data_IF_408064188466
#
_entry.id   IF_408064188466
#
_cell.length_a   1.000
_cell.length_b   1.000
_cell.length_c   1.000
_cell.angle_alpha   90.00
_cell.angle_beta   90.00
_cell.angle_gamma   90.00
#
_symmetry.space_group_name_H-M   'P 1'
#
loop_
_entity.id
_entity.type
_entity.pdbx_description
1 polymer ?
#
# COMPACT_ATOMS: atom_id res chain seq x y z
N UNK A 1 -5.96 2.80 33.32
CA UNK A 1 -6.22 2.69 32.13
C UNK A 1 -7.75 2.16 32.20
N UNK A 2 -8.98 2.62 30.89
CA UNK A 2 -10.29 2.30 31.12
C UNK A 2 -10.40 1.34 30.40
N UNK A 3 -10.68 -0.13 29.84
CA UNK A 3 -10.78 -0.63 29.15
C UNK A 3 -12.35 -0.43 28.03
N UNK A 4 -11.59 0.15 27.29
CA UNK A 4 -12.08 0.16 25.72
C UNK A 4 -14.09 -0.48 26.08
N UNK A 5 -15.00 0.59 25.72
CA UNK A 5 -16.66 0.08 25.53
C UNK A 5 -17.05 -0.56 24.34
N UNK A 6 -17.49 -1.32 23.98
CA UNK A 6 -18.01 -2.60 23.28
C UNK A 6 -18.74 -1.57 22.49
N UNK A 7 -18.85 -0.70 22.09
CA UNK A 7 -19.99 -0.19 21.27
C UNK A 7 -19.07 0.64 19.85
N UNK A 8 -18.00 0.47 19.55
CA UNK A 8 -17.49 1.11 18.77
C UNK A 8 -17.01 0.71 17.23
N UNK A 9 -16.73 1.25 16.38
CA UNK A 9 -16.64 0.20 15.21
C UNK A 9 -14.92 0.14 14.83
N UNK A 10 -14.30 -0.92 15.34
CA UNK A 10 -13.00 -1.18 15.41
C UNK A 10 -12.22 -1.45 13.96
N UNK A 11 -11.39 -0.94 13.57
CA UNK A 11 -10.68 -1.47 12.31
C UNK A 11 -9.14 -1.58 12.96
N UNK A 12 -8.84 -2.86 11.89
CA UNK A 12 -6.80 -3.73 12.12
C UNK A 12 -6.49 -3.00 11.26
N UNK A 13 -5.53 -2.45 11.48
CA UNK A 13 -4.62 -1.85 10.52
C UNK A 13 -3.14 -2.59 10.38
N UNK A 14 -2.50 -3.21 9.58
CA UNK A 14 -1.76 -4.02 9.81
C UNK A 14 -0.67 -3.84 8.39
N UNK A 15 0.69 -4.40 8.29
CA UNK A 15 1.15 -4.40 6.71
C UNK A 15 2.15 -5.56 6.68
N UNK A 16 2.58 -5.98 5.45
CA UNK A 16 3.68 -6.91 5.52
C UNK A 16 2.96 -8.68 5.99
N UNK A 17 1.74 -9.16 5.34
CA UNK A 17 1.73 -10.23 5.52
C UNK A 17 2.60 -11.13 4.91
N UNK A 18 2.65 -10.83 3.93
CA UNK A 18 3.84 -12.11 3.55
C UNK A 18 3.57 -13.47 2.82
N UNK A 19 2.23 -13.52 2.86
CA UNK A 19 1.70 -14.35 2.23
C UNK A 19 0.61 -15.63 3.53
N UNK A 20 1.51 -15.14 4.47
CA UNK A 20 0.79 -15.52 6.01
C UNK A 20 -1.00 -14.89 6.23
N UNK A 21 -1.91 -15.20 5.11
CA UNK A 21 -3.03 -14.72 5.46
C UNK A 21 -3.82 -15.08 6.65
N UNK A 22 -3.41 -16.62 7.46
CA UNK A 22 -4.25 -17.01 8.17
C UNK A 22 -4.67 -15.81 9.67
N UNK A 23 -3.33 -15.50 9.89
CA UNK A 23 -2.88 -14.35 10.96
C UNK A 23 -3.71 -12.97 10.78
N UNK A 24 -4.13 -12.92 9.68
CA UNK A 24 -5.53 -12.01 9.57
C UNK A 24 -6.95 -12.18 10.45
N UNK A 25 -7.10 -13.59 9.86
CA UNK A 25 -8.30 -13.84 10.58
C UNK A 25 -8.09 -13.88 12.23
N UNK A 26 -7.02 -14.46 12.77
CA UNK A 26 -6.25 -15.06 14.33
C UNK A 26 -6.51 -13.08 15.04
N UNK A 27 -5.66 -12.19 14.37
CA UNK A 27 -5.92 -11.13 14.48
C UNK A 27 -6.96 -10.63 14.50
N UNK A 28 -7.89 -10.93 13.82
CA UNK A 28 -9.53 -9.87 13.88
C UNK A 28 -10.19 -10.54 14.75
N UNK A 29 -10.16 -12.01 14.91
CA UNK A 29 -10.79 -12.41 16.37
C UNK A 29 -10.37 -12.41 17.22
N UNK A 30 -8.95 -11.80 17.85
CA UNK A 30 -8.18 -11.52 19.06
C UNK A 30 -8.45 -9.93 19.28
N UNK A 31 -8.68 -9.33 18.38
CA UNK A 31 -9.39 -7.78 18.35
C UNK A 31 -10.57 -7.46 18.22
N UNK A 32 -11.35 -8.58 17.84
CA UNK A 32 -12.59 -8.36 17.78
C UNK A 32 -13.38 -7.05 17.12
N UNK A 33 -12.42 -7.19 15.58
CA UNK A 33 -12.64 -6.04 14.65
C UNK A 33 -13.73 -6.54 13.66
N UNK A 34 -14.21 -5.08 12.80
CA UNK A 34 -14.94 -5.01 11.71
C UNK A 34 -15.12 -5.27 10.61
N UNK A 35 -13.56 -4.63 10.19
CA UNK A 35 -12.81 -5.15 9.01
C UNK A 35 -11.02 -4.70 9.23
N UNK A 36 -9.91 -5.25 7.88
CA UNK A 36 -9.18 -4.99 8.18
C UNK A 36 -8.42 -4.18 6.92
N UNK A 37 -7.70 -3.23 7.38
CA UNK A 37 -7.02 -2.37 6.50
C UNK A 37 -5.18 -2.68 6.19
N UNK A 38 -5.11 -3.40 4.88
CA UNK A 38 -3.48 -4.06 5.03
C UNK A 38 -2.71 -2.93 4.05
N UNK A 39 -1.73 -2.64 4.01
CA UNK A 39 -1.04 -1.70 3.34
C UNK A 39 0.00 -2.31 2.59
N UNK A 40 -0.30 -3.48 2.39
CA UNK A 40 0.92 -4.32 1.28
C UNK A 40 1.71 -5.16 1.99
N UNK A 41 2.15 -5.86 1.05
CA UNK A 41 3.12 -7.25 0.77
C UNK A 41 2.13 -8.06 1.77
N UNK A 42 0.73 -8.17 0.99
CA UNK A 42 0.10 -9.04 1.10
C UNK A 42 0.19 -10.71 0.72
N UNK A 43 0.99 -10.84 -0.26
CA UNK A 43 1.36 -12.03 -0.36
C UNK A 43 0.81 -12.28 -1.77
N UNK A 44 0.13 -11.57 -2.69
CA UNK A 44 -0.75 -12.05 -3.71
C UNK A 44 0.12 -12.96 -5.06
N UNK A 45 0.09 -14.15 -4.41
CA UNK A 45 0.70 -15.42 -4.71
C UNK A 45 -0.15 -16.40 -4.95
N UNK A 46 -0.18 -16.71 -6.84
CA UNK A 46 -0.69 -18.45 -7.07
C UNK A 46 0.49 -19.55 -7.55
N UNK A 47 -0.26 -20.70 -7.87
CA UNK A 47 0.30 -21.68 -7.81
C UNK A 47 1.87 -21.63 -8.72
N UNK A 48 1.46 -21.16 -10.01
CA UNK A 48 2.12 -20.22 -11.08
C UNK A 48 3.20 -18.84 -10.70
N UNK A 49 3.11 -18.37 -9.27
CA UNK A 49 3.72 -17.06 -9.55
C UNK A 49 5.29 -17.12 -9.70
N UNK A 50 5.73 -18.22 -8.84
CA UNK A 50 6.93 -18.29 -8.78
C UNK A 50 8.03 -18.68 -9.89
N UNK A 51 7.46 -19.36 -11.52
CA UNK A 51 8.12 -19.33 -12.54
C UNK A 51 8.03 -17.90 -12.80
N UNK A 52 7.16 -16.64 -12.63
CA UNK A 52 7.28 -15.53 -12.99
C UNK A 52 7.91 -14.43 -12.39
N UNK A 53 8.39 -14.43 -11.33
CA UNK A 53 9.54 -13.88 -9.88
C UNK A 53 10.61 -14.16 -11.10
N UNK A 54 11.54 -13.29 -10.60
CA UNK A 54 12.80 -13.43 -10.84
C UNK A 54 14.09 -13.71 -9.68
N UNK A 55 14.79 -14.47 -9.63
CA UNK A 55 15.54 -15.22 -9.04
C UNK A 55 16.06 -14.30 -7.87
N UNK A 56 16.70 -13.04 -7.62
CA UNK A 56 16.79 -12.13 -6.88
C UNK A 56 15.61 -12.31 -5.87
N UNK A 57 15.02 -11.84 -6.69
CA UNK A 57 13.31 -11.34 -6.01
C UNK A 57 12.77 -12.65 -5.08
N UNK A 58 12.80 -13.96 -5.93
CA UNK A 58 12.50 -14.77 -5.00
C UNK A 58 12.87 -15.58 -4.18
N UNK A 59 14.50 -15.31 -4.00
CA UNK A 59 15.21 -15.03 -2.70
C UNK A 59 15.13 -14.40 -1.87
N UNK A 60 14.73 -13.43 -2.05
CA UNK A 60 14.30 -11.95 -0.28
C UNK A 60 13.17 -12.59 -0.72
N UNK A 61 12.06 -12.74 -1.25
CA UNK A 61 10.63 -13.31 -0.69
C UNK A 61 10.75 -14.74 0.48
N UNK A 62 11.97 -15.62 -0.14
CA UNK A 62 12.41 -16.48 0.33
C UNK A 62 12.30 -16.26 1.81
N UNK A 63 13.49 -15.20 2.24
CA UNK A 63 14.57 -14.82 3.21
C UNK A 63 13.31 -14.24 4.16
N UNK A 64 12.63 -13.72 3.87
CA UNK A 64 11.70 -13.03 4.58
C UNK A 64 9.84 -13.28 4.77
N UNK A 65 9.50 -14.86 4.41
CA UNK A 65 8.98 -15.28 4.64
C UNK A 65 8.62 -15.85 6.06
N UNK A 66 6.97 -15.18 6.65
CA UNK A 66 6.65 -16.46 7.56
C UNK A 66 6.57 -17.91 7.40
N UNK A 67 6.01 -17.97 6.32
CA UNK A 67 5.62 -19.45 6.23
C UNK A 67 7.26 -20.33 5.73
N UNK A 68 8.48 -19.94 4.84
CA UNK A 68 9.21 -20.76 4.55
C UNK A 68 10.51 -20.62 5.47
N UNK A 69 11.13 -22.00 5.56
CA UNK A 69 12.10 -21.59 6.25
C UNK A 69 13.23 -21.31 5.30
N UNK A 70 13.84 -20.33 5.39
CA UNK A 70 15.04 -20.31 4.82
C UNK A 70 16.53 -20.89 4.95
N UNK A 71 16.81 -20.71 5.87
CA UNK A 71 17.67 -21.92 6.54
C UNK A 71 17.74 -23.35 5.94
N UNK A 72 16.40 -23.57 5.84
CA UNK A 72 16.26 -25.23 5.03
C UNK A 72 16.58 -24.73 3.50
N UNK A 73 16.17 -24.65 3.03
CA UNK A 73 16.77 -23.79 1.21
C UNK A 73 17.92 -24.14 0.47
N UNK A 74 17.95 -24.16 -0.58
CA UNK A 74 19.51 -24.22 -1.38
C UNK A 74 19.57 -23.30 -1.62
N UNK A 75 20.96 -22.95 -1.66
CA UNK A 75 21.34 -21.80 -2.21
C UNK A 75 22.01 -21.57 -3.71
N UNK A 76 21.61 -22.37 -4.27
CA UNK A 76 21.47 -22.29 -5.97
C UNK A 76 20.08 -22.16 -6.19
N UNK A 77 20.08 -20.80 -7.01
CA UNK A 77 18.72 -19.82 -7.13
C UNK A 77 17.84 -21.23 -8.51
N UNK A 78 18.60 -21.95 -8.89
CA UNK A 78 17.61 -22.85 -9.95
C UNK A 78 17.23 -24.00 -9.25
N UNK A 79 17.24 -24.62 -8.14
CA UNK A 79 17.06 -25.35 -7.32
C UNK A 79 16.31 -25.24 -6.15
N UNK A 80 16.71 -23.68 -5.46
CA UNK A 80 15.50 -23.00 -4.96
C UNK A 80 14.13 -22.89 -5.55
N UNK A 81 14.39 -21.96 -6.70
CA UNK A 81 12.90 -22.45 -7.67
C UNK A 81 12.14 -23.75 -7.72
N UNK A 82 12.78 -24.83 -8.05
CA UNK A 82 12.64 -25.83 -8.72
C UNK A 82 11.70 -26.18 -7.11
N UNK A 83 12.43 -26.24 -5.65
CA UNK A 83 11.92 -26.82 -4.79
C UNK A 83 10.45 -25.51 -4.38
N UNK A 84 10.49 -24.51 -4.53
CA UNK A 84 9.57 -23.28 -4.29
C UNK A 84 8.22 -23.50 -5.25
N UNK A 85 8.50 -24.21 -6.16
CA UNK A 85 7.14 -24.45 -7.31
C UNK A 85 6.73 -25.95 -7.15
N UNK A 86 7.32 -27.00 -6.73
CA UNK A 86 7.11 -28.33 -5.98
C UNK A 86 6.33 -28.06 -5.06
N UNK A 87 6.62 -27.30 -4.07
CA UNK A 87 6.23 -26.80 -2.85
C UNK A 87 4.32 -26.49 -3.12
N UNK A 88 4.28 -25.25 -3.89
CA UNK A 88 3.28 -24.73 -4.68
C UNK A 88 1.83 -25.39 -5.58
N UNK A 89 2.40 -26.49 -6.28
CA UNK A 89 1.61 -27.72 -6.46
C UNK A 89 0.85 -28.81 -6.36
N UNK A 90 1.45 -29.21 -5.35
CA UNK A 90 0.41 -30.78 -4.83
C UNK A 90 0.30 -30.71 -3.40
N UNK A 91 -1.11 -31.28 -3.66
CA UNK A 91 -1.96 -31.51 -2.60
C UNK A 91 -1.03 -32.56 -0.96
N UNK A 92 -0.25 -33.17 -1.88
CA UNK A 92 1.11 -34.47 -0.96
C UNK A 92 2.10 -33.36 -0.71
N UNK A 93 2.39 -32.12 -0.81
CA UNK A 93 3.48 -31.31 -0.12
C UNK A 93 3.04 -30.47 1.15
N UNK A 94 1.68 -30.21 1.37
CA UNK A 94 0.72 -29.99 2.21
C UNK A 94 0.57 -30.98 3.26
N UNK A 95 0.80 -32.67 3.10
CA UNK A 95 1.21 -33.53 3.50
C UNK A 95 2.12 -33.27 4.50
N UNK A 96 3.55 -33.42 3.28
CA UNK A 96 4.71 -33.56 3.90
C UNK A 96 5.03 -32.42 5.01
N UNK A 97 4.54 -31.50 4.94
CA UNK A 97 5.24 -30.28 5.91
C UNK A 97 5.89 -28.83 5.15
N UNK A 98 5.85 -29.16 3.89
CA UNK A 98 6.60 -27.57 2.82
C UNK A 98 5.55 -26.73 2.53
N UNK A 99 5.80 -25.23 3.06
CA UNK A 99 5.15 -24.46 3.10
C UNK A 99 4.93 -23.80 2.03
N UNK A 100 3.88 -23.08 1.34
CA UNK A 100 4.14 -22.46 -0.17
C UNK A 100 4.34 -20.99 0.72
N UNK A 101 4.65 -20.28 -0.70
CA UNK A 101 5.06 -18.28 -0.51
C UNK A 101 3.75 -17.94 -0.13
N UNK A 102 2.82 -18.56 -0.26
CA UNK A 102 1.61 -18.07 0.13
C UNK A 102 0.38 -19.00 0.35
N UNK A 103 -0.51 -18.66 1.39
CA UNK A 103 -1.65 -18.88 1.57
C UNK A 103 -3.14 -18.79 0.90
N UNK A 104 -2.81 -17.45 0.17
CA UNK A 104 -3.51 -17.59 -1.13
C UNK A 104 -4.39 -17.89 -2.16
N UNK A 105 -3.67 -19.32 -2.97
CA UNK A 105 -4.24 -20.16 -3.36
C UNK A 105 -5.23 -21.05 -2.45
N UNK A 106 -5.70 -21.24 -1.21
CA UNK A 106 -6.64 -21.62 -0.59
C UNK A 106 -7.77 -20.68 -0.38
N UNK A 107 -7.34 -19.62 -0.31
CA UNK A 107 -8.40 -18.33 -0.41
C UNK A 107 -9.07 -18.33 -2.20
N UNK A 108 -8.36 -18.17 -3.07
CA UNK A 108 -8.36 -18.40 -4.82
C UNK A 108 -9.64 -19.64 -4.44
N UNK A 109 -9.43 -20.67 -3.99
CA UNK A 109 -10.44 -22.13 -4.07
C UNK A 109 -10.85 -22.09 -3.12
N UNK A 110 -11.47 -21.07 -2.54
CA UNK A 110 -12.29 -21.36 -1.05
C UNK A 110 -12.69 -22.28 -0.30
N UNK A 111 -10.73 -22.97 0.24
CA UNK A 111 -10.61 -24.14 0.91
C UNK A 111 -10.69 -23.10 2.46
N UNK A 112 -10.27 -21.67 2.20
CA UNK A 112 -10.47 -20.85 3.38
C UNK A 112 -10.55 -19.51 2.83
N UNK A 113 -11.53 -18.52 4.18
CA UNK A 113 -12.21 -17.51 4.03
C UNK A 113 -11.74 -16.89 4.63
N UNK A 114 -11.54 -14.90 4.41
CA UNK A 114 -11.94 -13.92 5.41
C UNK A 114 -13.06 -13.62 6.58
N UNK A 115 -12.67 -13.74 7.78
CA UNK A 115 -14.30 -13.25 8.59
C UNK A 115 -14.32 -12.36 8.42
N UNK A 116 -13.67 -11.02 7.72
CA UNK A 116 -14.39 -9.54 8.37
C UNK A 116 -14.12 -9.44 6.74
N UNK A 117 -14.60 -8.50 6.13
CA UNK A 117 -14.02 -7.56 5.57
C UNK A 117 -12.51 -7.24 5.36
N UNK A 118 -11.80 -7.24 4.15
CA UNK A 118 -9.75 -6.71 4.06
C UNK A 118 -10.09 -5.71 3.13
N UNK A 119 -9.69 -4.36 2.85
CA UNK A 119 -9.10 -3.30 2.18
C UNK A 119 -8.25 -3.39 1.82
N UNK A 120 -7.35 -3.65 0.84
CA UNK A 120 -6.24 -3.58 0.60
C UNK A 120 -4.91 -3.43 -0.58
N UNK A 121 -4.07 -2.78 -0.53
CA UNK A 121 -3.38 -2.18 -1.39
C UNK A 121 -2.66 -3.56 -1.63
N UNK A 122 -1.55 -3.84 -2.89
CA UNK A 122 -0.38 -4.57 -2.89
C UNK A 122 1.07 -3.98 -2.34
N UNK A 123 2.06 -4.45 -2.22
CA UNK A 123 3.16 -4.17 -1.81
C UNK A 123 4.02 -4.27 -3.07
N UNK A 124 5.97 -4.23 -2.10
CA UNK A 124 6.79 -4.17 -3.09
C UNK A 124 7.25 -5.21 -4.28
N UNK A 125 7.05 -6.26 -3.62
CA UNK A 125 7.05 -7.77 -3.81
C UNK A 125 5.85 -8.73 -3.84
N UNK A 126 5.22 -8.57 -4.92
CA UNK A 126 4.20 -9.34 -5.38
C UNK A 126 3.83 -9.77 -6.95
N UNK A 127 3.29 -10.26 -7.39
CA UNK A 127 2.50 -11.07 -8.33
C UNK A 127 1.71 -10.10 -9.14
N UNK A 128 1.89 -9.53 -10.09
CA UNK A 128 1.14 -8.37 -11.18
C UNK A 128 -0.42 -9.17 -11.77
N UNK A 129 0.44 -10.47 -12.13
CA UNK A 129 -0.32 -11.00 -13.31
C UNK A 129 -1.80 -11.31 -11.81
N UNK A 130 -1.53 -11.93 -10.78
CA UNK A 130 -2.44 -12.43 -10.06
C UNK A 130 -3.26 -11.12 -9.43
N UNK A 131 -2.64 -9.50 -9.39
CA UNK A 131 -3.63 -8.32 -9.51
C UNK A 131 -4.51 -8.66 -10.68
N UNK A 132 -3.89 -8.35 -12.11
CA UNK A 132 -4.96 -8.23 -13.16
C UNK A 132 -5.37 -9.31 -13.08
N UNK A 133 -5.91 -10.59 -12.46
CA UNK A 133 -6.89 -11.10 -12.53
C UNK A 133 -7.67 -10.99 -11.79
N UNK A 134 -7.54 -10.49 -10.13
CA UNK A 134 -8.29 -9.80 -9.54
C UNK A 134 -9.23 -8.71 -9.91
N UNK A 135 -8.79 -7.94 -10.44
CA UNK A 135 -9.22 -7.12 -11.21
C UNK A 135 -10.12 -7.43 -12.45
N UNK A 136 -9.64 -8.12 -13.26
CA UNK A 136 -10.38 -8.56 -14.33
C UNK A 136 -11.82 -9.41 -13.35
N UNK A 137 -11.92 -9.51 -12.72
CA UNK A 137 -12.61 -10.38 -11.76
C UNK A 137 -12.24 -12.33 -12.06
N UNK A 138 -11.59 -12.42 -12.65
CA UNK A 138 -10.89 -13.85 -12.74
C UNK A 138 -10.98 -14.64 -11.80
N UNK A 139 -10.72 -13.67 -10.56
CA UNK A 139 -10.46 -14.15 -8.97
C UNK A 139 -11.50 -13.20 -8.21
N UNK A 140 -12.27 -14.39 -7.37
CA UNK A 140 -13.05 -13.38 -6.60
C UNK A 140 -12.90 -14.64 -5.16
N UNK A 141 -12.45 -13.39 -4.44
CA UNK A 141 -12.54 -13.36 -3.07
C UNK A 141 -13.92 -13.15 -2.15
N UNK A 142 -14.55 -14.00 -1.49
CA UNK A 142 -15.32 -13.37 -0.42
C UNK A 142 -14.14 -12.34 0.59
N UNK A 143 -15.23 -11.22 1.08
CA UNK A 143 -14.58 -10.13 1.38
C UNK A 143 -13.18 -9.35 1.54
N UNK A 144 -12.20 -9.99 0.03
CA UNK A 144 -11.31 -9.28 -0.56
C UNK A 144 -11.66 -8.19 -0.60
N UNK A 145 -11.27 -7.08 -0.61
CA UNK A 145 -11.28 -5.52 -1.68
C UNK A 145 -10.21 -4.78 -1.61
N UNK A 146 -9.57 -5.12 -2.97
CA UNK A 146 -8.50 -4.13 -3.58
C UNK A 146 -8.84 -2.61 -3.77
N UNK A 147 -8.08 -2.03 -3.07
CA UNK A 147 -8.26 -0.65 -2.74
C UNK A 147 -7.10 -0.28 -4.32
N UNK A 148 -7.57 0.15 -5.03
CA UNK A 148 -6.14 0.73 -5.80
C UNK A 148 -7.09 2.24 -6.79
N UNK A 149 -5.93 2.43 -7.85
CA UNK A 149 -5.91 3.70 -8.30
C UNK A 149 -7.33 3.87 -8.46
N UNK A 150 -7.90 3.25 -9.59
CA UNK A 150 -9.41 2.87 -10.49
C UNK A 150 -10.37 2.94 -9.75
N UNK A 151 -10.29 2.46 -7.99
CA UNK A 151 -11.60 2.02 -7.03
C UNK A 151 -11.21 2.61 -5.98
N UNK A 152 -12.58 2.73 -5.07
CA UNK A 152 -12.51 3.65 -3.70
C UNK A 152 -13.79 2.31 -3.26
N UNK A 153 -13.80 2.70 -1.82
CA UNK A 153 -14.84 1.78 -0.90
C UNK A 153 -15.03 2.78 -0.05
N UNK A 154 -16.62 2.64 0.06
CA UNK A 154 -17.01 3.66 1.40
C UNK A 154 -17.53 2.77 2.44
N UNK A 155 -16.95 2.88 3.64
CA UNK A 155 -17.32 2.20 4.70
C UNK A 155 -17.93 2.81 5.81
N UNK A 156 -19.47 2.31 6.02
CA UNK A 156 -20.59 3.10 6.90
C UNK A 156 -20.10 2.48 7.94
N UNK A 157 -19.87 2.67 9.14
CA UNK A 157 -19.70 2.20 10.21
C UNK A 157 -21.26 1.92 10.99
N UNK A 158 -21.33 1.29 12.03
CA UNK A 158 -22.82 1.23 13.18
C UNK A 158 -23.35 2.59 13.63
N UNK A 159 -22.23 3.54 13.28
CA UNK A 159 -22.61 4.82 14.51
C UNK A 159 -23.30 5.86 13.23
N UNK A 160 -22.88 5.44 11.82
CA UNK A 160 -23.67 6.40 10.41
C UNK A 160 -22.06 7.56 10.34
N UNK A 161 -20.93 7.42 10.82
CA UNK A 161 -19.61 7.41 10.35
C UNK A 161 -19.14 7.13 8.89
N UNK A 162 -18.63 7.48 8.14
CA UNK A 162 -18.66 6.94 6.68
C UNK A 162 -17.21 7.42 6.05
N UNK A 163 -16.29 6.20 6.00
CA UNK A 163 -15.01 6.50 5.98
C UNK A 163 -15.01 5.86 4.51
N UNK A 164 -13.98 6.90 3.82
CA UNK A 164 -14.21 6.54 2.33
C UNK A 164 -12.30 5.94 1.88
N UNK A 165 -11.85 4.82 1.33
CA UNK A 165 -10.71 4.38 1.39
C UNK A 165 -10.28 4.74 -0.28
N UNK A 166 -9.36 5.63 -0.06
CA UNK A 166 -8.44 5.84 -1.87
C UNK A 166 -7.07 4.50 -1.73
N UNK A 167 -6.43 4.09 -2.38
CA UNK A 167 -5.02 3.28 -1.96
C UNK A 167 -4.70 3.23 -3.66
N UNK A 168 -2.49 3.12 -3.06
CA UNK A 168 -1.96 3.15 -3.98
C UNK A 168 -0.79 1.99 -3.68
N UNK A 169 -0.50 0.74 -3.89
CA UNK A 169 0.22 0.04 -4.14
C UNK A 169 1.28 -0.09 -4.59
N UNK A 170 2.60 -0.65 -4.30
CA UNK A 170 4.00 -0.98 -4.86
C UNK A 170 4.56 0.17 -4.51
N UNK A 171 6.33 -0.31 -5.00
CA UNK A 171 6.87 1.11 -4.43
C UNK A 171 7.14 2.00 -5.07
N UNK A 172 7.81 3.43 -4.45
CA UNK A 172 7.69 4.55 -5.25
C UNK A 172 9.29 4.29 -5.68
N UNK A 173 9.95 4.24 -6.81
CA UNK A 173 11.36 4.34 -7.34
C UNK A 173 11.11 5.31 -8.62
N UNK A 174 11.88 6.14 -8.58
CA UNK A 174 11.73 7.71 -9.18
C UNK A 174 11.92 7.27 -10.43
N UNK A 175 12.80 6.59 -10.77
CA UNK A 175 13.32 5.51 -12.63
C UNK A 175 12.21 5.28 -13.20
N UNK A 176 11.27 4.42 -12.05
CA UNK A 176 9.95 3.34 -13.00
C UNK A 176 8.89 4.36 -12.89
N UNK A 177 9.05 5.64 -12.65
CA UNK A 177 7.63 6.64 -12.53
C UNK A 177 6.93 6.49 -13.98
N UNK A 178 7.67 6.06 -14.99
CA UNK A 178 6.97 6.02 -16.08
C UNK A 178 7.17 4.81 -17.12
N UNK A 179 7.25 3.90 -16.21
CA UNK A 179 7.59 2.85 -16.81
C UNK A 179 6.28 1.76 -16.35
N UNK A 180 5.48 1.03 -16.92
CA UNK A 180 4.74 0.20 -16.59
C UNK A 180 4.90 -1.45 -16.48
N UNK A 181 6.45 -1.29 -16.85
CA UNK A 181 6.81 -2.96 -17.03
C UNK A 181 6.05 -4.25 -17.59
N UNK A 182 5.20 -5.16 -17.34
CA UNK A 182 4.48 -5.81 -17.88
C UNK A 182 2.97 -5.62 -17.57
N UNK A 183 2.98 -4.72 -16.97
CA UNK A 183 1.56 -4.07 -16.50
C UNK A 183 0.63 -3.76 -17.98
N UNK A 184 -0.77 -4.72 -17.80
CA UNK A 184 -1.82 -3.88 -19.14
C UNK A 184 -2.58 -3.25 -19.04
N UNK A 185 -2.70 -2.63 -17.99
CA UNK A 185 -3.37 -1.43 -17.49
C UNK A 185 -2.45 0.04 -16.96
N UNK A 186 -3.19 -0.21 -15.76
CA UNK A 186 -2.28 1.09 -15.06
C UNK A 186 -1.51 0.36 -13.54
N UNK A 187 -1.90 -0.91 -13.28
CA UNK A 187 -1.16 -1.58 -12.48
C UNK A 187 0.57 -1.91 -13.04
N UNK A 188 1.59 -1.14 -12.29
CA UNK A 188 2.92 -1.46 -12.68
C UNK A 188 3.99 -2.45 -12.10
N UNK A 189 4.18 -3.49 -12.65
CA UNK A 189 4.97 -4.35 -12.29
C UNK A 189 5.48 -4.89 -13.17
N UNK A 190 6.78 -6.32 -12.56
CA UNK A 190 7.16 -7.37 -13.41
C UNK A 190 8.26 -8.27 -12.31
N UNK A 191 8.38 -9.24 -12.86
CA UNK A 191 9.40 -10.05 -12.19
C UNK A 191 9.21 -10.57 -10.35
N UNK A 192 8.11 -9.89 -10.38
CA UNK A 192 7.86 -10.28 -8.61
C UNK A 192 7.98 -8.73 -7.80
N UNK A 193 8.20 -7.64 -8.78
CA UNK A 193 8.21 -6.63 -8.46
C UNK A 193 7.45 -6.04 -8.70
N UNK A 194 6.47 -4.62 -7.85
CA UNK A 194 5.48 -3.78 -8.12
C UNK A 194 5.78 -2.41 -7.29
N UNK A 195 5.50 -1.23 -8.33
CA UNK A 195 6.07 0.20 -8.29
C UNK A 195 4.89 0.95 -8.69
N UNK A 196 4.67 2.31 -8.21
CA UNK A 196 4.22 3.34 -8.60
C UNK A 196 4.06 3.85 -9.62
N UNK A 197 3.46 4.23 -10.54
CA UNK A 197 3.77 5.31 -12.55
C UNK A 197 2.61 6.51 -11.47
N UNK A 198 3.13 7.56 -12.62
CA UNK A 198 2.79 9.08 -12.90
C UNK A 198 1.15 8.40 -13.12
N UNK A 199 0.88 7.52 -14.22
CA UNK A 199 -0.32 7.17 -15.11
C UNK A 199 -1.41 6.77 -13.59
N UNK A 200 -1.27 5.71 -12.90
CA UNK A 200 -1.33 5.18 -11.62
C UNK A 200 -2.04 6.13 -11.12
N UNK A 201 -1.13 7.09 -10.50
CA UNK A 201 -1.23 8.56 -9.02
C UNK A 201 -2.56 9.08 -10.08
N UNK A 202 -2.24 9.39 -11.62
CA UNK A 202 -3.52 10.19 -12.50
C UNK A 202 -5.21 9.95 -12.19
N UNK A 203 -4.87 8.87 -12.27
CA UNK A 203 -6.53 7.82 -12.32
C UNK A 203 -6.96 7.90 -10.92
N UNK A 204 -5.96 7.93 -9.58
CA UNK A 204 -6.68 7.90 -8.50
C UNK A 204 -6.40 9.63 -7.72
N UNK A 205 -6.04 10.10 -8.55
CA UNK A 205 -6.72 11.90 -8.28
C UNK A 205 -7.94 12.07 -9.06
N UNK A 206 -8.35 11.27 -10.37
CA UNK A 206 -9.47 11.39 -11.20
C UNK A 206 -10.66 11.04 -9.84
N UNK A 207 -10.18 9.39 -9.99
CA UNK A 207 -10.80 8.69 -8.76
C UNK A 207 -11.43 9.77 -7.77
N UNK A 208 -10.10 10.09 -6.99
CA UNK A 208 -10.94 10.90 -5.72
C UNK A 208 -11.86 12.31 -6.12
N UNK A 209 -11.66 12.64 -6.86
CA UNK A 209 -12.20 14.01 -7.48
C UNK A 209 -13.59 14.00 -7.87
N UNK A 210 -13.96 12.70 -8.44
CA UNK A 210 -14.93 12.35 -8.54
C UNK A 210 -16.42 11.92 -7.50
N UNK A 211 -15.66 11.53 -6.60
CA UNK A 211 -16.69 11.48 -5.48
C UNK A 211 -16.00 11.85 -4.34
N UNK A 212 -15.92 13.76 -4.33
CA UNK A 212 -15.83 14.27 -3.32
C UNK A 212 -17.32 14.70 -2.82
N UNK A 213 -17.02 13.99 -0.99
CA UNK A 213 -17.67 14.61 -0.05
C UNK A 213 -17.41 14.72 0.97
N UNK A 214 -17.56 15.99 1.76
CA UNK A 214 -17.02 16.69 3.15
C UNK A 214 -17.66 16.29 4.18
N UNK A 215 -18.79 15.43 4.33
CA UNK A 215 -18.85 14.47 5.40
C UNK A 215 -18.35 13.25 5.72
N UNK A 216 -17.35 13.52 4.62
CA UNK A 216 -16.79 11.72 4.73
C UNK A 216 -15.39 11.77 5.23
N UNK A 217 -15.11 11.10 6.10
CA UNK A 217 -13.97 11.19 6.43
C UNK A 217 -12.78 10.12 5.36
N UNK A 218 -11.93 10.87 4.54
CA UNK A 218 -11.00 10.05 3.41
C UNK A 218 -9.52 9.75 3.96
N UNK A 219 -9.16 8.33 3.80
CA UNK A 219 -8.23 7.36 4.00
C UNK A 219 -7.34 7.39 2.94
N UNK A 220 -6.21 7.46 2.99
CA UNK A 220 -5.14 7.00 1.84
C UNK A 220 -4.26 5.90 2.22
N UNK A 221 -4.62 4.69 1.46
CA UNK A 221 -3.95 3.79 1.93
C UNK A 221 -2.84 3.10 1.12
N UNK A 222 -2.01 3.37 1.44
CA UNK A 222 -0.63 3.40 0.40
C UNK A 222 0.52 2.25 0.92
N UNK A 223 1.26 1.47 0.07
CA UNK A 223 1.83 1.02 0.47
C UNK A 223 3.50 1.63 1.14
N UNK A 224 3.63 2.29 0.11
CA UNK A 224 5.23 3.61 0.29
C UNK A 224 4.71 4.44 1.34
N UNK A 225 5.49 5.21 2.11
CA UNK A 225 5.01 6.00 3.22
C UNK A 225 5.33 7.32 2.70
N UNK A 226 3.78 8.00 2.98
CA UNK A 226 4.17 8.97 2.53
C UNK A 226 4.91 10.18 3.19
N UNK A 227 5.40 9.66 4.82
CA UNK A 227 6.37 10.16 5.93
C UNK A 227 7.89 10.36 4.60
N UNK A 228 8.03 9.74 3.84
CA UNK A 228 9.37 9.34 3.06
C UNK A 228 9.27 9.77 1.80
N UNK A 229 8.12 9.90 0.97
CA UNK A 229 7.93 10.15 0.21
C UNK A 229 7.14 11.34 -0.40
N UNK A 230 8.06 12.58 -1.07
CA UNK A 230 7.24 13.72 -1.29
C UNK A 230 6.12 13.80 -2.30
N UNK A 231 6.48 13.02 -3.40
CA UNK A 231 5.16 12.48 -4.29
C UNK A 231 4.00 12.50 -3.98
N UNK A 232 4.21 11.41 -2.92
CA UNK A 232 2.72 10.46 -2.19
C UNK A 232 2.41 11.67 -1.27
N UNK A 233 3.20 12.16 -0.50
CA UNK A 233 2.70 13.46 0.04
C UNK A 233 1.70 14.75 -0.20
N UNK A 234 2.27 15.17 -1.65
CA UNK A 234 1.74 15.81 -2.11
C UNK A 234 0.09 15.14 -2.62
N UNK A 235 0.04 13.80 -3.05
CA UNK A 235 -0.70 12.65 -3.55
C UNK A 235 -2.00 13.41 -2.28
N UNK A 236 -1.42 12.43 -1.12
CA UNK A 236 -2.50 12.82 0.49
C UNK A 236 -3.15 13.88 0.54
N UNK A 237 -2.46 15.22 0.25
CA UNK A 237 -2.82 16.32 0.13
C UNK A 237 -3.81 16.62 -0.74
N UNK A 238 -3.61 16.34 -2.10
CA UNK A 238 -4.82 16.59 -3.36
C UNK A 238 -5.83 15.84 -2.75
N UNK A 239 -5.80 14.66 -2.35
CA UNK A 239 -6.96 13.46 -2.19
C UNK A 239 -8.13 14.37 -1.09
N UNK A 240 -7.58 15.23 -0.30
CA UNK A 240 -8.00 15.77 0.58
C UNK A 240 -7.84 14.50 1.81
N UNK A 241 -6.52 13.59 2.20
CA UNK A 241 -7.06 12.22 3.00
C UNK A 241 -6.58 13.25 4.71
N UNK A 242 -7.96 12.85 5.28
CA UNK A 242 -7.97 13.15 6.39
C UNK A 242 -6.66 12.38 7.27
N UNK A 243 -6.45 11.17 7.44
CA UNK A 243 -5.30 10.66 7.33
C UNK A 243 -4.87 9.34 6.45
N UNK A 244 -3.40 9.09 6.63
CA UNK A 244 -2.73 8.08 5.93
C UNK A 244 -2.47 7.26 6.37
N UNK A 245 -2.70 5.57 6.10
CA UNK A 245 -2.10 4.85 6.24
C UNK A 245 -1.41 3.90 5.09
N UNK A 246 0.12 3.53 5.81
CA UNK A 246 1.39 3.07 4.71
C UNK A 246 1.87 2.22 5.72
N UNK A 247 2.52 1.52 4.64
CA UNK A 247 3.85 0.53 5.39
C UNK A 247 5.00 1.24 5.39
N UNK A 248 5.92 0.48 5.71
CA UNK A 248 7.65 0.70 5.21
C UNK A 248 8.05 -0.15 6.08
N UNK A 249 9.17 -0.46 4.49
CA UNK A 249 10.20 -1.49 4.54
C UNK A 249 11.09 -0.71 6.66
N UNK A 250 11.28 -2.27 7.16
CA UNK A 250 12.04 -2.18 8.29
C UNK A 250 11.30 -0.67 9.44
N UNK A 251 10.00 -0.71 9.77
CA UNK A 251 9.40 -0.15 10.47
C UNK A 251 9.41 -1.10 11.94
N UNK A 252 10.46 -0.97 12.48
CA UNK A 252 10.05 -2.01 13.69
C UNK A 252 9.01 -2.08 14.67
N UNK A 253 8.78 -0.42 14.87
CA UNK A 253 7.18 0.17 15.65
C UNK A 253 6.67 0.83 14.58
N UNK A 254 5.26 0.86 14.40
CA UNK A 254 4.10 1.82 13.78
C UNK A 254 4.94 3.15 14.75
N UNK A 255 4.20 4.37 13.69
CA UNK A 255 4.55 5.75 14.01
C UNK A 255 2.88 6.17 13.42
N UNK A 256 2.12 7.03 14.45
CA UNK A 256 1.40 7.99 14.51
C UNK A 256 2.05 9.39 14.66
N UNK A 257 2.07 10.62 13.44
CA UNK A 257 2.37 11.95 13.05
C UNK A 257 1.85 12.33 12.13
N UNK A 258 2.22 13.94 12.55
CA UNK A 258 1.32 14.45 11.67
C UNK A 258 2.32 16.03 11.46
N UNK A 259 2.22 16.38 10.48
CA UNK A 259 3.67 16.98 9.77
C UNK A 259 4.02 18.04 10.85
N UNK A 260 2.79 18.46 11.90
CA UNK A 260 2.77 20.04 12.98
C UNK A 260 4.20 19.07 13.88
N UNK A 261 3.74 18.09 14.36
CA UNK A 261 3.75 17.51 15.12
C UNK A 261 5.78 17.52 15.07
N UNK A 262 6.48 16.94 13.85
CA UNK A 262 7.48 16.27 13.73
C UNK A 262 8.34 17.47 12.81
N UNK A 263 8.02 18.57 12.61
CA UNK A 263 8.62 19.50 11.61
C UNK A 263 8.97 20.21 12.56
N UNK A 264 9.88 21.63 12.53
CA UNK A 264 9.96 22.81 13.18
C UNK A 264 9.33 23.99 12.64
N UNK A 265 9.08 23.42 11.40
CA UNK A 265 8.08 24.80 10.47
C UNK A 265 7.46 24.28 9.52
N UNK A 266 6.34 25.20 9.05
CA UNK A 266 5.79 24.76 7.85
C UNK A 266 6.45 24.70 6.71
N UNK A 267 7.56 25.80 6.38
CA UNK A 267 8.66 25.81 5.58
C UNK A 267 9.09 24.68 5.75
N UNK A 268 9.73 24.05 6.42
CA UNK A 268 10.61 22.68 6.54
C UNK A 268 9.81 21.90 5.72
N UNK A 269 8.64 21.31 5.98
CA UNK A 269 7.46 20.45 5.19
C UNK A 269 7.71 20.92 3.45
N UNK A 270 7.49 22.11 3.08
CA UNK A 270 7.45 23.12 1.63
C UNK A 270 8.59 22.46 1.22
N UNK A 271 10.09 22.30 2.05
CA UNK A 271 11.46 22.07 1.44
C UNK A 271 11.38 20.66 1.17
N UNK A 272 10.59 19.42 1.55
CA UNK A 272 10.24 18.48 1.70
C UNK A 272 9.52 18.28 0.03
N UNK A 273 8.51 19.01 0.21
CA UNK A 273 7.56 18.57 -1.18
C UNK A 273 8.54 19.36 -2.00
N UNK A 274 9.33 20.37 -2.12
CA UNK A 274 10.26 20.85 -3.22
C UNK A 274 11.59 19.86 -3.66
N UNK A 275 11.97 19.30 -2.80
CA UNK A 275 12.90 18.29 -2.68
C UNK A 275 12.67 16.83 -3.68
N UNK A 276 11.31 16.67 -3.42
CA UNK A 276 10.68 15.52 -4.43
C UNK A 276 10.42 16.43 -5.74
N UNK A 277 10.05 17.58 -5.56
CA UNK A 277 9.51 18.07 -7.04
C UNK A 277 10.98 18.42 -7.88
N UNK A 278 12.73 18.86 -7.33
CA UNK A 278 13.40 18.72 -8.30
C UNK A 278 13.79 17.54 -8.79
N UNK A 279 13.65 16.55 -7.88
CA UNK A 279 13.81 15.25 -8.06
C UNK A 279 13.33 14.28 -9.11
N UNK A 280 11.44 14.64 -9.43
CA UNK A 280 10.93 14.21 -10.45
C UNK A 280 11.22 14.66 -11.59
N UNK A 281 11.64 15.98 -11.77
CA UNK A 281 11.42 17.03 -12.68
C UNK A 281 13.07 16.41 -13.67
N UNK A 282 14.13 16.00 -12.90
CA UNK A 282 15.10 15.50 -13.43
C UNK A 282 15.08 14.77 -13.94
N UNK A 283 13.86 13.31 -13.47
CA UNK A 283 13.29 11.98 -14.43
C UNK A 283 13.21 12.67 -15.36
N UNK A 284 11.59 13.23 -15.29
CA UNK A 284 11.03 13.96 -16.08
C UNK A 284 11.56 14.27 -17.01
N UNK A 285 12.50 15.67 -17.28
CA UNK A 285 13.16 16.24 -18.28
C UNK A 285 13.81 15.30 -19.14
N UNK A 286 14.09 14.51 -18.64
CA UNK A 286 15.52 12.99 -19.22
C UNK A 286 14.72 12.15 -19.95
N UNK A 287 12.96 12.28 -19.84
CA UNK A 287 12.03 10.83 -20.73
C UNK A 287 10.92 11.44 -21.46
N UNK A 288 10.41 12.88 -21.05
CA UNK A 288 9.50 13.62 -21.70
C UNK A 288 9.35 12.98 -22.92
N UNK A 289 10.33 13.25 -23.82
CA UNK A 289 9.77 13.63 -25.30
C UNK A 289 9.46 11.66 -25.91
N UNK A 290 10.55 10.59 -25.24
CA UNK A 290 9.92 9.24 -25.13
C UNK A 290 8.44 8.85 -25.01
N UNK A 291 8.35 9.20 -23.31
CA UNK A 291 6.71 8.82 -22.68
C UNK A 291 5.95 9.39 -23.72
N UNK A 292 5.40 11.18 -24.43
CA UNK A 292 5.16 11.78 -24.41
C UNK A 292 4.61 11.15 -26.10
N UNK A 293 5.67 11.04 -26.79
CA UNK A 293 5.37 10.12 -27.64
C UNK A 293 4.57 8.78 -27.81
N UNK A 294 5.28 7.88 -26.75
CA UNK A 294 4.75 6.56 -26.35
C UNK A 294 2.97 6.94 -26.59
N UNK A 295 2.78 7.80 -25.68
CA UNK A 295 1.39 7.94 -25.40
C UNK A 295 0.55 8.54 -26.06
N UNK A 296 0.95 9.02 -27.66
CA UNK A 296 0.20 9.49 -28.65
C UNK A 296 -0.96 7.90 -29.33
N UNK A 297 -0.52 6.69 -29.33
CA UNK A 297 -1.72 5.53 -29.54
C UNK A 297 -2.70 5.79 -28.33
N UNK A 298 -2.07 6.41 -27.26
CA UNK A 298 -3.23 6.12 -26.07
C UNK A 298 -3.84 7.44 -25.48
N UNK A 299 -4.95 7.87 -25.76
CA UNK A 299 -5.26 9.45 -25.74
C UNK A 299 -5.58 9.20 -23.53
N UNK A 300 -6.38 8.10 -23.56
CA UNK A 300 -6.67 7.94 -22.33
C UNK A 300 -5.70 8.19 -20.94
N UNK A 301 -4.67 7.06 -21.51
CA UNK A 301 -3.44 7.27 -20.30
C UNK A 301 -2.68 8.63 -20.67
N UNK A 302 -2.20 9.25 -21.61
CA UNK A 302 -1.87 10.33 -21.54
C UNK A 302 -2.55 11.94 -21.00
N UNK A 303 -3.67 11.39 -20.90
CA UNK A 303 -4.92 12.20 -20.22
C UNK A 303 -4.72 11.92 -18.44
N UNK A 304 -4.50 10.76 -18.18
CA UNK A 304 -3.94 10.48 -17.10
C UNK A 304 -2.46 11.48 -16.56
N UNK A 305 -1.70 10.57 -17.06
CA UNK A 305 -0.29 11.69 -16.69
C UNK A 305 -0.33 12.78 -16.74
N UNK A 306 -1.40 13.37 -17.99
CA UNK A 306 -1.54 14.72 -17.80
C UNK A 306 -1.99 15.54 -16.16
N UNK A 307 -2.96 14.68 -15.76
CA UNK A 307 -3.77 14.92 -14.58
C UNK A 307 -2.80 14.70 -13.60
N UNK A 308 -1.85 13.90 -13.00
CA UNK A 308 -0.68 13.88 -12.63
C UNK A 308 0.31 14.65 -12.68
N UNK A 309 0.95 14.89 -13.74
CA UNK A 309 1.77 16.35 -13.88
C UNK A 309 1.28 17.53 -13.11
N UNK A 310 -0.04 18.07 -14.04
CA UNK A 310 -0.49 19.06 -13.08
C UNK A 310 -0.67 19.28 -11.30
N UNK A 311 -0.95 17.96 -10.65
CA UNK A 311 -0.28 18.18 -9.12
C UNK A 311 1.12 18.38 -9.21
N UNK A 312 2.20 17.41 -9.63
CA UNK A 312 3.76 17.93 -9.48
C UNK A 312 4.09 19.13 -9.95
N UNK A 313 3.61 19.88 -11.15
CA UNK A 313 4.11 21.26 -11.34
C UNK A 313 2.91 22.41 -10.52
N UNK A 314 2.00 21.43 -9.43
CA UNK A 314 1.56 22.59 -8.39
C UNK A 314 2.45 22.62 -7.10
N UNK A 315 3.53 22.00 -7.09
CA UNK A 315 4.55 21.36 -5.97
C UNK A 315 5.24 22.62 -5.63
N UNK A 316 5.39 23.22 -4.04
CA UNK A 316 6.21 24.35 -4.12
C UNK A 316 7.72 23.70 -4.87
N UNK A 317 8.72 25.06 -5.30
CA UNK A 317 10.36 24.71 -5.36
C UNK A 317 10.44 25.66 -4.72
N UNK A 318 12.22 25.66 -4.40
CA UNK A 318 13.02 26.28 -3.87
C UNK A 318 12.76 27.84 -4.09
N UNK A 319 12.53 28.58 -4.94
CA UNK A 319 12.35 30.05 -5.53
C UNK A 319 10.95 29.95 -5.68
N UNK A 320 10.01 29.17 -4.91
CA UNK A 320 8.49 29.81 -5.16
C UNK A 320 7.70 30.78 -4.34
N UNK A 321 7.09 31.80 -5.17
CA UNK A 321 6.01 32.78 -3.99
C UNK A 321 4.93 31.93 -4.40
N UNK A 322 4.36 31.70 -2.78
CA UNK A 322 3.38 30.63 -2.65
C UNK A 322 1.96 31.20 -3.26
N UNK A 323 1.30 30.01 -3.93
CA UNK A 323 0.33 30.01 -4.63
C UNK A 323 -0.82 30.16 -3.53
N UNK A 324 -2.26 30.93 -3.49
CA UNK A 324 -2.85 31.25 -2.76
C UNK A 324 -3.48 29.86 -1.91
N UNK A 325 -4.32 28.62 -2.82
CA UNK A 325 -4.85 27.66 -2.77
C UNK A 325 -3.52 26.73 -2.37
N UNK A 326 -3.16 26.32 -3.29
CA UNK A 326 -1.85 25.52 -2.82
C UNK A 326 -1.06 25.77 -1.44
N UNK A 327 -1.49 26.52 -1.05
CA UNK A 327 -0.50 27.53 0.67
C UNK A 327 -1.37 27.12 1.52
N UNK A 328 -2.76 27.29 1.24
CA UNK A 328 -4.25 26.54 2.07
C UNK A 328 -3.91 25.24 2.24
N UNK A 329 -3.80 24.65 1.18
CA UNK A 329 -3.72 23.06 1.16
C UNK A 329 -3.01 21.82 1.70
N UNK A 330 -1.84 23.13 1.68
CA UNK A 330 -0.43 22.25 3.03
C UNK A 330 -0.55 22.76 3.73
N UNK A 331 -1.22 23.64 3.92
CA UNK A 331 -1.16 24.60 5.93
C UNK A 331 -1.94 24.14 6.51
N UNK A 332 -3.14 23.49 5.60
CA UNK A 332 -4.37 22.64 6.14
C UNK A 332 -3.54 21.25 6.71
N UNK A 333 -3.24 20.36 5.93
CA UNK A 333 -2.82 19.10 6.34
C UNK A 333 -1.94 18.92 6.72
N UNK A 334 -0.64 20.38 6.69
CA UNK A 334 0.38 20.20 7.46
C UNK A 334 -0.10 19.98 9.54
N UNK A 335 -1.07 20.54 9.61
CA UNK A 335 -1.67 20.54 11.05
C UNK A 335 -2.83 19.39 10.92
N UNK A 336 -3.45 19.23 10.54
CA UNK A 336 -4.19 18.43 10.69
C UNK A 336 -4.52 16.96 9.96
N UNK A 337 -3.35 16.61 8.80
CA UNK A 337 -3.49 14.97 7.94
C UNK A 337 -2.33 14.44 9.13
N UNK A 338 -3.23 13.55 9.67
CA UNK A 338 -2.65 12.10 10.70
C UNK A 338 -1.93 11.22 9.67
N UNK A 339 -0.61 10.73 9.80
CA UNK A 339 -0.26 9.68 8.93
C UNK A 339 0.27 8.61 9.68
N UNK A 340 -0.16 7.23 9.74
CA UNK A 340 0.24 5.99 10.36
C UNK A 340 0.96 5.21 9.48
N UNK A 341 2.47 5.05 10.06
CA UNK A 341 3.24 4.33 9.53
C UNK A 341 3.27 2.99 10.36
N UNK A 342 2.66 1.74 9.58
CA UNK A 342 2.49 0.40 10.46
C UNK A 342 3.92 -0.35 10.17
N UNK A 343 4.28 -1.04 11.55
CA UNK A 343 5.48 -2.23 11.52
C UNK A 343 4.96 -2.86 10.63
N UNK A 344 5.90 -4.37 10.53
CA UNK A 344 5.31 -5.45 9.64
C UNK A 344 4.52 -6.66 11.11
N UNK A 345 3.45 -7.14 10.23
CA UNK A 345 2.41 -7.64 11.29
C UNK A 345 2.90 -9.20 12.53
N UNK A 346 4.01 -9.38 12.35
CA UNK A 346 4.41 -10.24 13.18
C UNK A 346 5.18 -9.77 14.22
N UNK A 347 5.46 -8.67 14.40
CA UNK A 347 5.57 -7.32 15.75
C UNK A 347 4.81 -6.60 15.74
N UNK A 348 4.06 -6.34 14.77
CA UNK A 348 2.87 -4.51 15.79
C UNK A 348 1.27 -5.07 15.00
N UNK A 349 0.83 -4.13 15.22
CA UNK A 349 -0.48 -4.21 15.10
C UNK A 349 -0.78 -2.66 15.27
N UNK A 350 -2.03 -1.62 14.38
CA UNK A 350 -2.55 -0.45 15.00
C UNK A 350 -4.54 -0.98 15.09
N UNK A 351 -5.06 -0.98 16.31
CA UNK A 351 -6.61 -0.65 16.00
C UNK A 351 -6.92 0.50 16.54
N UNK A 352 -7.45 1.27 15.15
CA UNK A 352 -8.47 2.17 15.21
C UNK A 352 -9.86 2.24 15.37
N UNK A 353 -10.34 2.99 16.37
CA UNK A 353 -11.43 2.49 16.87
C UNK A 353 -12.77 3.89 16.81
N UNK A 354 -13.63 3.80 16.01
CA UNK A 354 -14.49 5.18 15.78
C UNK A 354 -15.46 4.86 16.93
N UNK A 355 -15.57 5.95 17.73
CA UNK A 355 -16.93 5.96 18.22
C UNK A 355 -17.31 7.18 18.55
N UNK A 356 -18.80 8.08 18.42
CA UNK A 356 -19.57 8.80 18.35
C UNK A 356 -18.32 10.40 17.25
N UNK A 357 -17.93 9.70 16.08
CA UNK A 357 -17.01 10.49 15.17
C UNK A 357 -15.86 11.01 15.82
N UNK A 358 -15.05 10.34 16.78
CA UNK A 358 -13.91 10.34 17.62
C UNK A 358 -12.97 9.05 17.19
N UNK A 359 -11.56 9.09 16.96
CA UNK A 359 -11.20 7.89 16.83
C UNK A 359 -10.11 7.72 18.07
N UNK A 360 -10.27 6.28 18.66
CA UNK A 360 -9.44 5.73 19.72
C UNK A 360 -8.57 5.18 18.79
N UNK A 361 -7.21 5.31 19.56
CA UNK A 361 -5.82 4.61 19.21
C UNK A 361 -5.20 3.44 20.06
N UNK A 362 -5.03 2.08 19.90
CA UNK A 362 -4.03 1.15 20.12
C UNK A 362 -3.28 0.29 19.56
N UNK A 363 -1.87 0.93 19.67
CA UNK A 363 -0.71 0.07 18.62
C UNK A 363 -0.36 -0.40 19.98
N UNK A 364 0.84 -1.88 19.36
CA UNK A 364 1.15 -2.58 19.66
C UNK A 364 2.37 -2.83 18.97
N UNK A 365 3.20 -2.46 19.25
CA UNK A 365 5.27 -3.12 18.77
C UNK A 365 5.95 -3.78 19.44
N UNK A 366 6.43 -4.65 18.63
CA UNK A 366 7.72 -6.01 19.67
C UNK A 366 9.12 -5.66 19.03
N UNK A 367 9.25 -4.63 18.14
CA UNK A 367 10.46 -4.46 17.07
C UNK A 367 11.49 -4.17 18.07
N UNK A 368 11.43 -3.10 18.80
CA UNK A 368 12.73 -3.08 19.62
C UNK A 368 13.07 -3.94 20.53
N UNK A 369 14.57 -4.25 20.27
CA UNK A 369 15.50 -5.32 21.12
C UNK A 369 16.76 -4.86 21.83
N UNK A 370 16.72 -4.81 23.07
CA UNK A 370 17.71 -4.63 23.74
C UNK A 370 19.10 -5.92 23.50
N UNK A 371 19.07 -6.89 22.44
CA UNK A 371 20.08 -7.44 22.11
C UNK A 371 20.82 -7.30 21.44
N UNK A 372 21.14 -6.52 21.26
CA UNK A 372 22.53 -5.24 20.95
C UNK A 372 23.16 -4.72 21.73
N UNK A 373 22.80 -5.18 22.99
CA UNK A 373 23.63 -4.62 24.28
C UNK A 373 24.69 -5.55 25.21
#
# INVERSE_FOLDING_TARGET
GRVVEQNGYRLLLVADARGNLDQLNDLAAEHKVDCIFHSGDFGFFDRNSVGRISDNTLRHLAQYSPLVDFKSLPHDSSDLRSVLSSQSTSAAAAAAGSTPLSHFPAYISGHKKFKVPIYTVWGACEDIEVLEQIRRKDIVIENLHIVDEASTYLIETNQGVKLRVFGVGGAVVMHKLFDNGVGTSTIAGGQGTMWVTMIQLGRLIQTASSVFDPSETRIFLSHASTARDGILAQIALTLKADFTVSAGLHFRCGTSYNEFSVNPSLNHFRSKLAAAHAQFNDVWSTVKDEVIQILQADPIQKALLGTALSVVDKMPWVDDVPSVEGDEAISVGFKNQWNFNLSDIQIGSLILEVVDGRIGMEMKSKGFSFSYR
#
